data_IF_038453098572
#
_entry.id   IF_038453098572
#
_cell.length_a   1.000
_cell.length_b   1.000
_cell.length_c   1.000
_cell.angle_alpha   90.00
_cell.angle_beta   90.00
_cell.angle_gamma   90.00
#
_symmetry.space_group_name_H-M   'P 1'
#
loop_
_entity.id
_entity.type
_entity.pdbx_description
1 polymer ?
#
# COMPACT_ATOMS: atom_id res chain seq x y z
N UNK A 1 -54.24 7.82 -13.03
CA UNK A 1 -52.69 7.76 -12.91
C UNK A 1 -51.84 8.34 -12.75
N UNK A 2 -51.05 7.04 -11.13
CA UNK A 2 -50.42 7.51 -10.75
C UNK A 2 -49.16 6.52 -11.08
N UNK A 3 -47.82 7.73 -11.71
CA UNK A 3 -46.68 7.03 -12.16
C UNK A 3 -45.86 6.91 -10.93
N UNK A 4 -45.58 5.42 -10.56
CA UNK A 4 -44.80 4.82 -9.81
C UNK A 4 -43.50 4.80 -10.10
N UNK A 5 -42.38 5.77 -9.47
CA UNK A 5 -40.72 6.27 -9.41
C UNK A 5 -40.13 5.01 -9.67
N UNK A 6 -40.00 3.99 -10.41
CA UNK A 6 -38.99 3.05 -10.11
C UNK A 6 -37.72 3.75 -9.69
N UNK A 7 -37.31 3.86 -8.32
CA UNK A 7 -36.22 4.19 -7.83
C UNK A 7 -34.72 3.37 -8.17
N UNK A 8 -34.22 3.45 -9.09
CA UNK A 8 -33.14 2.59 -9.50
C UNK A 8 -32.18 2.39 -8.43
N UNK A 9 -32.68 1.26 -7.46
CA UNK A 9 -31.40 0.49 -6.37
C UNK A 9 -29.84 0.93 -7.02
N UNK A 10 -29.52 1.54 -6.63
CA UNK A 10 -27.72 1.85 -6.81
C UNK A 10 -27.61 0.61 -5.94
N UNK A 11 -27.11 -0.60 -6.43
CA UNK A 11 -26.55 -1.68 -5.99
C UNK A 11 -25.39 -1.28 -5.44
N UNK A 12 -25.13 -0.67 -3.97
CA UNK A 12 -23.64 -0.79 -3.62
C UNK A 12 -22.71 -2.04 -3.94
N UNK A 13 -21.77 -1.83 -4.92
CA UNK A 13 -21.09 -2.99 -5.18
C UNK A 13 -20.60 -3.46 -3.72
N UNK A 14 -20.44 -4.57 -3.40
CA UNK A 14 -20.47 -4.98 -2.03
C UNK A 14 -18.97 -5.16 -2.16
N UNK A 15 -17.89 -3.63 -2.03
CA UNK A 15 -16.67 -3.35 -2.28
C UNK A 15 -15.42 -4.41 -1.79
N UNK A 16 -14.31 -4.63 -1.74
CA UNK A 16 -13.53 -5.02 -1.46
C UNK A 16 -13.08 -3.84 -0.37
N UNK A 17 -12.93 -4.03 0.87
CA UNK A 17 -12.49 -2.88 1.75
C UNK A 17 -11.05 -3.07 1.97
N UNK A 18 -10.60 -2.25 1.64
CA UNK A 18 -8.98 -2.44 2.10
C UNK A 18 -8.43 -1.61 3.54
N UNK A 19 -7.39 -1.99 3.74
CA UNK A 19 -7.33 -1.37 5.14
C UNK A 19 -5.89 -1.13 5.34
N UNK A 20 -5.78 0.17 5.84
CA UNK A 20 -4.53 0.70 6.51
C UNK A 20 -3.29 0.47 7.91
N UNK A 21 -2.35 0.26 8.10
CA UNK A 21 -1.70 0.01 8.93
C UNK A 21 -0.69 1.43 9.37
N UNK A 22 -1.29 1.82 10.57
CA UNK A 22 -0.45 3.10 10.78
C UNK A 22 1.22 2.96 11.31
N UNK A 23 1.22 1.45 11.99
CA UNK A 23 2.97 0.91 12.14
C UNK A 23 3.69 0.95 11.08
N UNK A 24 3.07 0.27 9.98
CA UNK A 24 4.05 0.01 8.80
C UNK A 24 3.95 1.36 7.21
N UNK A 25 3.30 1.81 7.72
CA UNK A 25 2.59 2.63 6.65
C UNK A 25 2.24 1.88 5.55
N UNK A 26 2.04 0.47 5.65
CA UNK A 26 0.86 -0.31 3.84
C UNK A 26 -0.37 -0.36 4.16
N UNK A 27 -0.71 -0.79 2.99
CA UNK A 27 -2.28 -0.62 3.25
C UNK A 27 -2.65 -2.16 2.76
N UNK A 28 -3.55 -3.41 2.70
CA UNK A 28 -3.55 -4.41 2.91
C UNK A 28 -5.27 -4.61 2.47
N UNK A 29 -5.19 -5.92 1.85
CA UNK A 29 -6.55 -6.65 0.78
C UNK A 29 -7.41 -7.10 2.02
N UNK A 30 -6.61 -7.54 3.47
CA UNK A 30 -7.35 -8.41 3.80
C UNK A 30 -7.38 -8.03 5.27
N UNK A 31 -8.06 -7.93 5.72
CA UNK A 31 -8.13 -7.11 7.79
C UNK A 31 -7.73 -8.34 8.38
N UNK A 32 -7.45 -9.49 8.53
CA UNK A 32 -6.95 -10.81 9.50
C UNK A 32 -5.84 -10.78 9.53
N UNK A 33 -5.11 -10.47 8.02
CA UNK A 33 -3.31 -10.37 7.73
C UNK A 33 -3.09 -8.97 8.29
N UNK A 34 -4.23 -7.74 7.97
CA UNK A 34 -3.35 -6.08 8.47
C UNK A 34 -3.43 -6.53 9.72
N UNK A 35 -4.16 -7.08 10.96
CA UNK A 35 -4.23 -7.26 11.95
C UNK A 35 -3.27 -8.24 12.56
N UNK A 36 -2.70 -8.88 12.19
CA UNK A 36 -1.84 -9.39 12.65
C UNK A 36 -0.04 -8.94 12.42
N UNK A 37 0.05 -8.36 11.73
CA UNK A 37 1.14 -7.39 11.69
C UNK A 37 1.39 -6.08 12.08
N UNK A 38 -0.05 -5.38 12.71
CA UNK A 38 -0.18 -3.94 13.26
C UNK A 38 -0.74 -4.02 14.61
N UNK A 39 0.21 -3.55 15.57
CA UNK A 39 0.13 -3.45 16.76
C UNK A 39 -1.37 -2.61 17.17
N UNK A 40 -1.48 -1.38 15.93
CA UNK A 40 -2.84 -0.34 16.46
C UNK A 40 -3.97 -1.69 15.14
N UNK A 41 -5.32 -1.41 15.63
CA UNK A 41 -6.41 -1.59 14.81
C UNK A 41 -5.92 -0.65 13.30
N UNK A 42 -6.17 -1.84 12.62
CA UNK A 42 -6.11 -1.68 11.29
C UNK A 42 -7.72 -0.66 10.84
N UNK A 43 -7.17 0.27 9.97
CA UNK A 43 -8.08 1.23 9.50
C UNK A 43 -9.04 1.21 8.51
N UNK A 44 -10.37 1.45 8.17
CA UNK A 44 -10.98 0.68 6.80
C UNK A 44 -10.69 1.78 5.84
N UNK A 45 -9.89 1.78 5.12
CA UNK A 45 -9.96 2.46 3.84
C UNK A 45 -11.36 2.89 3.12
N UNK A 46 -11.04 4.39 2.32
CA UNK A 46 -12.23 4.69 1.63
C UNK A 46 -11.88 4.51 0.41
N UNK A 47 -12.86 3.42 -0.40
CA UNK A 47 -12.60 2.48 -1.27
C UNK A 47 -12.53 4.26 -2.84
N UNK A 48 -11.48 4.28 -3.65
CA UNK A 48 -11.14 4.69 -4.66
C UNK A 48 -12.05 4.31 -6.13
N UNK A 49 -12.26 5.54 -6.67
CA UNK A 49 -13.46 4.41 -7.51
C UNK A 49 -12.75 4.15 -9.43
N UNK A 50 -11.22 4.26 -9.09
CA UNK A 50 -10.46 3.93 -9.65
C UNK A 50 -9.53 3.10 -9.87
N UNK A 51 -8.64 1.54 -10.41
CA UNK A 51 -7.99 1.04 -10.36
C UNK A 51 -8.12 0.07 -10.98
N UNK A 52 -7.00 -0.89 -11.52
CA UNK A 52 -6.89 -2.12 -11.88
C UNK A 52 -7.49 -3.07 -11.37
N UNK A 53 -8.49 -4.26 -11.26
CA UNK A 53 -9.00 -5.40 -10.33
C UNK A 53 -7.92 -6.08 -9.97
N UNK A 54 -7.92 -5.94 -9.01
CA UNK A 54 -6.62 -7.26 -7.92
C UNK A 54 -7.23 -8.52 -8.69
N UNK A 55 -6.36 -9.58 -9.49
CA UNK A 55 -6.75 -11.21 -9.75
C UNK A 55 -6.34 -11.67 -8.45
N UNK A 56 -8.26 -11.99 -8.07
CA UNK A 56 -7.71 -12.89 -6.98
C UNK A 56 -8.25 -14.10 -6.77
N UNK A 57 -8.05 -14.85 -8.70
CA UNK A 57 -8.09 -15.87 -8.99
C UNK A 57 -7.21 -16.27 -8.92
N UNK A 58 -6.01 -15.71 -9.16
CA UNK A 58 -4.22 -16.29 -9.16
C UNK A 58 -3.14 -15.80 -8.31
N UNK A 59 -3.57 -14.63 -7.17
CA UNK A 59 -2.95 -14.13 -6.08
C UNK A 59 -3.59 -14.09 -5.04
N UNK A 60 -3.43 -13.63 -3.76
CA UNK A 60 -3.85 -13.22 -2.71
C UNK A 60 -2.58 -12.37 -1.97
N UNK A 61 -3.22 -11.65 -1.05
CA UNK A 61 -2.69 -11.15 0.29
C UNK A 61 -1.92 -9.90 -0.78
N UNK A 62 -2.82 -9.13 -0.61
CA UNK A 62 -2.51 -7.84 -1.66
C UNK A 62 -2.09 -6.41 -0.74
N UNK A 63 -0.49 -6.61 -0.82
CA UNK A 63 -0.24 -5.47 0.05
C UNK A 63 0.14 -3.85 -1.06
N UNK A 64 -0.12 -2.61 -0.81
CA UNK A 64 0.69 -1.65 -1.34
C UNK A 64 1.10 -0.94 -0.93
N UNK A 65 2.31 -0.54 -1.50
CA UNK A 65 3.52 0.27 -0.35
C UNK A 65 3.44 2.07 -1.42
N UNK A 66 3.19 2.87 -0.49
CA UNK A 66 2.94 3.90 -0.95
C UNK A 66 4.24 4.68 -1.20
N UNK A 67 5.14 4.13 -0.62
CA UNK A 67 6.48 4.85 -0.76
C UNK A 67 7.25 4.79 -2.31
N UNK A 68 7.12 3.39 -2.29
CA UNK A 68 7.63 3.27 -3.89
C UNK A 68 6.29 3.26 -5.14
N UNK A 69 5.34 3.12 -4.45
CA UNK A 69 3.82 3.47 -5.54
C UNK A 69 3.72 1.97 -6.08
N UNK A 70 3.81 1.07 -5.23
CA UNK A 70 3.63 -0.41 -5.96
C UNK A 70 2.42 -1.24 -4.73
N UNK A 71 2.23 -2.47 -5.89
CA UNK A 71 1.09 -3.12 -4.75
C UNK A 71 1.91 -4.31 -5.39
N UNK A 72 2.00 -5.19 -4.25
CA UNK A 72 2.63 -6.77 -4.09
C UNK A 72 1.53 -7.32 -3.53
N UNK A 73 1.89 -8.77 -3.97
CA UNK A 73 0.87 -9.47 -3.83
C UNK A 73 1.79 -11.28 -3.93
N UNK A 74 1.47 -12.24 -3.36
CA UNK A 74 1.81 -13.54 -3.63
C UNK A 74 0.63 -14.79 -4.57
N UNK A 75 1.77 -15.40 -5.62
CA UNK A 75 0.70 -16.20 -6.29
C UNK A 75 0.28 -17.34 -5.70
N UNK A 76 -1.42 -17.81 -6.21
CA UNK A 76 -1.57 -18.99 -5.05
C UNK A 76 -0.82 -20.14 -5.92
N UNK A 77 -0.10 -20.22 -7.13
CA UNK A 77 0.44 -21.75 -7.33
C UNK A 77 2.03 -21.61 -7.16
N UNK A 78 2.33 -22.15 -6.64
CA UNK A 78 3.54 -22.52 -7.38
C UNK A 78 4.58 -23.27 -8.44
N UNK A 79 5.44 -22.70 -8.62
CA UNK A 79 6.24 -23.30 -9.94
C UNK A 79 7.63 -22.83 -9.71
N UNK A 80 8.66 -22.96 -10.90
CA UNK A 80 9.56 -22.69 -10.86
C UNK A 80 9.84 -21.16 -11.48
N UNK A 81 10.99 -20.42 -11.65
CA UNK A 81 11.01 -19.11 -11.26
C UNK A 81 10.84 -18.43 -13.00
N UNK A 82 10.63 -19.02 -13.72
CA UNK A 82 10.35 -18.87 -15.01
C UNK A 82 9.17 -18.79 -15.93
N UNK A 83 8.44 -19.56 -14.92
CA UNK A 83 6.95 -19.00 -15.32
C UNK A 83 6.18 -18.41 -14.45
N UNK A 84 6.45 -17.20 -14.08
CA UNK A 84 6.12 -15.72 -13.54
C UNK A 84 6.32 -15.02 -14.58
N UNK A 85 5.79 -13.65 -14.56
CA UNK A 85 5.66 -12.64 -15.04
C UNK A 85 5.39 -11.71 -14.03
N UNK A 86 6.15 -10.45 -14.01
CA UNK A 86 6.13 -9.39 -13.23
C UNK A 86 6.03 -9.67 -11.40
N UNK A 87 7.54 -10.34 -11.40
CA UNK A 87 7.76 -10.88 -10.39
C UNK A 87 8.65 -9.27 -9.56
N UNK A 88 8.58 -9.36 -8.17
CA UNK A 88 8.63 -8.22 -7.61
C UNK A 88 10.24 -7.85 -7.65
N UNK A 89 10.36 -6.74 -8.06
CA UNK A 89 11.48 -5.78 -7.64
C UNK A 89 11.66 -5.36 -6.46
N UNK A 90 12.66 -5.03 -5.76
CA UNK A 90 12.66 -4.50 -4.47
C UNK A 90 13.57 -3.54 -4.77
N UNK A 91 13.18 -2.24 -4.73
CA UNK A 91 13.53 -1.06 -5.26
C UNK A 91 14.62 -0.59 -3.51
N UNK A 92 13.75 -0.67 -2.94
CA UNK A 92 14.04 -0.15 -1.02
C UNK A 92 13.92 -1.32 -0.10
N UNK A 93 14.11 -0.83 1.40
CA UNK A 93 13.75 -1.43 2.43
C UNK A 93 12.22 -1.60 2.78
N UNK A 94 11.34 -0.76 2.02
CA UNK A 94 10.27 -0.61 2.22
C UNK A 94 9.47 -1.28 1.53
N UNK A 95 9.92 -1.67 0.30
CA UNK A 95 9.48 -3.18 -0.97
C UNK A 95 9.62 -4.41 0.10
N UNK A 96 10.92 -4.36 0.44
CA UNK A 96 11.72 -5.83 1.02
C UNK A 96 10.66 -5.91 2.03
N UNK A 97 9.99 -4.95 3.00
CA UNK A 97 9.10 -4.91 4.32
C UNK A 97 7.89 -5.50 4.32
N UNK A 98 7.46 -4.73 2.75
CA UNK A 98 5.83 -5.33 2.15
C UNK A 98 5.77 -7.10 1.48
N UNK A 99 6.81 -7.22 1.31
CA UNK A 99 7.13 -8.51 0.77
C UNK A 99 7.29 -9.37 2.15
N UNK A 100 7.97 -8.93 2.81
CA UNK A 100 8.84 -9.81 4.45
C UNK A 100 6.92 -9.91 5.05
N UNK A 101 6.45 -9.22 5.14
CA UNK A 101 5.16 -9.38 5.80
C UNK A 101 4.04 -10.35 5.30
N UNK A 102 4.12 -10.70 3.60
CA UNK A 102 3.09 -11.31 3.51
C UNK A 102 3.97 -13.03 3.90
N UNK A 103 5.39 -13.09 3.62
CA UNK A 103 6.47 -14.60 4.10
C UNK A 103 5.97 -14.90 4.79
N UNK A 104 6.13 -13.67 6.01
CA UNK A 104 6.15 -14.34 7.60
C UNK A 104 4.63 -14.40 7.82
N UNK A 105 3.70 -13.86 7.52
CA UNK A 105 1.97 -14.39 7.66
C UNK A 105 1.83 -15.69 7.35
N UNK A 106 2.44 -16.08 6.08
CA UNK A 106 2.45 -17.68 5.67
C UNK A 106 2.99 -18.22 6.02
N UNK A 107 4.28 -17.82 6.83
CA UNK A 107 5.28 -18.44 7.04
C UNK A 107 6.26 -19.09 5.82
N UNK A 108 6.34 -18.64 5.06
CA UNK A 108 7.10 -19.44 3.49
C UNK A 108 8.15 -18.56 3.21
N UNK A 109 8.98 -19.01 2.20
CA UNK A 109 9.53 -18.56 1.22
C UNK A 109 8.77 -18.33 0.04
N UNK A 110 9.45 -16.96 -1.46
CA UNK A 110 8.79 -17.26 -2.41
C UNK A 110 9.67 -16.49 -3.55
N UNK A 111 9.69 -17.14 -4.69
CA UNK A 111 10.51 -15.72 -5.94
C UNK A 111 10.93 -14.57 -5.61
N UNK A 112 11.60 -13.83 -6.09
CA UNK A 112 11.70 -12.41 -6.42
C UNK A 112 12.11 -12.29 -7.29
N UNK A 113 12.16 -11.00 -8.35
CA UNK A 113 12.48 -10.83 -9.83
C UNK A 113 13.98 -10.86 -9.78
N UNK A 114 14.54 -11.46 -8.84
CA UNK A 114 16.23 -11.35 -9.14
C UNK A 114 16.92 -12.37 -9.48
N UNK A 115 17.78 -12.36 -10.55
CA UNK A 115 18.28 -13.46 -10.99
C UNK A 115 19.67 -13.28 -11.94
N UNK A 116 20.82 -14.28 -12.00
CA UNK A 116 21.55 -13.94 -13.03
C UNK A 116 21.48 -14.44 -14.66
N UNK A 117 21.30 -13.45 -15.21
CA UNK A 117 20.92 -13.82 -16.44
C UNK A 117 22.44 -14.40 -17.38
N UNK A 118 23.66 -14.22 -16.68
CA UNK A 118 25.02 -15.04 -17.80
C UNK A 118 25.38 -16.08 -17.13
N UNK A 119 24.40 -16.55 -16.16
CA UNK A 119 24.24 -18.17 -15.51
C UNK A 119 25.70 -18.22 -14.80
N UNK A 120 26.37 -17.25 -14.51
CA UNK A 120 27.76 -17.10 -14.24
C UNK A 120 28.35 -18.54 -13.04
N UNK A 121 29.84 -18.83 -13.75
CA UNK A 121 30.00 -20.13 -13.16
C UNK A 121 30.75 -20.00 -11.40
N UNK A 122 30.46 -19.09 -10.91
CA UNK A 122 31.00 -18.45 -9.69
C UNK A 122 30.77 -19.42 -8.50
N UNK A 123 31.05 -20.61 -8.88
CA UNK A 123 29.86 -21.99 -7.85
C UNK A 123 31.11 -21.91 -6.50
N UNK A 124 29.91 -21.67 -5.52
CA UNK A 124 30.68 -21.92 -4.09
C UNK A 124 31.24 -20.64 -3.53
N UNK A 125 30.58 -19.27 -3.84
CA UNK A 125 31.65 -18.16 -4.27
C UNK A 125 30.47 -16.99 -4.01
N UNK A 126 30.80 -16.46 -2.86
CA UNK A 126 29.45 -15.29 -2.95
C UNK A 126 30.20 -14.03 -3.75
N UNK A 127 28.98 -13.79 -4.50
CA UNK A 127 29.27 -13.15 -6.01
C UNK A 127 28.09 -12.34 -6.18
N UNK A 128 27.11 -11.21 -5.38
CA UNK A 128 26.54 -10.65 -5.90
C UNK A 128 26.29 -9.68 -6.92
N UNK A 129 27.48 -9.16 -7.55
CA UNK A 129 27.19 -8.42 -8.52
C UNK A 129 26.94 -9.20 -10.10
N UNK A 130 26.76 -10.56 -9.65
CA UNK A 130 26.30 -11.14 -10.66
C UNK A 130 24.41 -11.13 -11.47
N UNK A 131 23.60 -10.55 -10.37
CA UNK A 131 22.82 -10.52 -10.27
C UNK A 131 21.76 -8.84 -10.78
N UNK A 132 20.48 -8.97 -11.83
CA UNK A 132 19.48 -8.00 -12.19
C UNK A 132 18.18 -8.38 -11.80
N UNK A 133 17.64 -7.45 -11.82
CA UNK A 133 15.57 -7.66 -11.85
C UNK A 133 15.81 -7.78 -13.19
N UNK A 134 14.20 -8.40 -13.46
CA UNK A 134 13.78 -8.89 -14.46
C UNK A 134 13.39 -7.70 -15.76
N UNK A 135 13.25 -6.71 -15.15
CA UNK A 135 13.03 -5.32 -15.79
C UNK A 135 14.45 -4.89 -16.40
N UNK A 136 15.29 -5.31 -16.08
CA UNK A 136 16.84 -4.64 -16.61
C UNK A 136 17.23 -3.60 -15.84
N UNK A 137 16.58 -3.36 -14.39
CA UNK A 137 16.64 -2.25 -13.43
C UNK A 137 18.13 -2.94 -12.50
N UNK A 138 18.90 -2.02 -12.58
CA UNK A 138 20.19 -2.41 -11.72
C UNK A 138 19.61 -2.52 -10.36
N UNK A 139 20.76 -3.54 -9.40
CA UNK A 139 20.49 -3.95 -7.71
C UNK A 139 21.29 -2.67 -7.20
N UNK A 140 20.12 -1.38 -6.52
CA UNK A 140 20.33 -0.51 -5.72
C UNK A 140 20.27 -0.98 -4.53
N UNK A 141 19.13 -1.67 -3.91
CA UNK A 141 19.23 -2.36 -2.21
C UNK A 141 19.41 -4.04 -2.41
N UNK A 142 20.22 -4.70 -1.29
CA UNK A 142 19.90 -5.77 -1.19
C UNK A 142 19.80 -6.62 0.35
N UNK A 143 19.06 -7.25 0.80
CA UNK A 143 18.87 -8.31 1.89
C UNK A 143 19.43 -9.35 1.96
N UNK A 144 20.73 -9.73 1.36
CA UNK A 144 21.39 -11.01 1.16
C UNK A 144 21.27 -11.76 2.62
N UNK A 145 20.85 -13.06 2.88
CA UNK A 145 21.39 -14.04 3.95
C UNK A 145 22.72 -13.90 4.25
N UNK A 146 23.39 -14.48 5.63
CA UNK A 146 24.81 -14.04 5.56
C UNK A 146 25.36 -15.23 4.98
N UNK A 147 26.54 -15.16 3.89
CA UNK A 147 27.24 -15.97 3.09
C UNK A 147 26.67 -16.12 1.73
N UNK A 148 25.27 -15.21 1.75
CA UNK A 148 24.86 -15.01 0.28
C UNK A 148 24.99 -13.79 -0.75
N UNK A 149 24.79 -14.04 -1.83
CA UNK A 149 24.34 -15.16 -2.76
C UNK A 149 25.49 -15.85 -3.20
N UNK A 150 25.95 -17.37 -2.85
CA UNK A 150 26.86 -17.96 -3.07
C UNK A 150 26.99 -18.96 -4.25
N UNK A 151 25.59 -18.87 -4.90
CA UNK A 151 25.94 -20.03 -6.36
C UNK A 151 25.98 -21.75 -6.02
N UNK A 152 25.55 -21.97 -5.10
CA UNK A 152 25.95 -23.25 -4.42
C UNK A 152 25.99 -24.30 -5.54
N UNK A 153 26.82 -25.47 -5.55
CA UNK A 153 26.77 -26.35 -6.17
C UNK A 153 27.13 -27.54 -5.21
N UNK A 154 25.88 -29.06 -5.56
CA UNK A 154 25.71 -30.40 -4.95
C UNK A 154 27.21 -30.35 -6.06
N UNK A 155 27.82 -31.73 -5.39
CA UNK A 155 28.68 -32.75 -6.16
C UNK A 155 27.94 -33.84 -7.02
N UNK A 156 26.64 -33.57 -6.61
CA UNK A 156 25.95 -34.56 -7.36
C UNK A 156 25.64 -34.06 -8.78
N UNK A 157 24.97 -32.83 -8.85
CA UNK A 157 24.61 -32.27 -9.74
C UNK A 157 25.51 -31.48 -11.12
N UNK A 158 26.94 -32.30 -10.72
CA UNK A 158 28.03 -32.13 -11.89
C UNK A 158 27.99 -33.40 -12.81
N UNK A 159 27.62 -32.73 -14.15
CA UNK A 159 27.05 -33.88 -15.41
C UNK A 159 26.00 -34.71 -15.03
N UNK A 160 24.87 -34.16 -14.16
CA UNK A 160 23.58 -34.02 -14.29
C UNK A 160 22.79 -33.46 -14.21
N UNK A 161 22.60 -32.09 -13.94
CA UNK A 161 21.68 -31.07 -14.11
C UNK A 161 22.49 -29.78 -14.68
N UNK A 162 21.75 -29.19 -15.28
CA UNK A 162 22.01 -28.09 -16.35
C UNK A 162 20.88 -26.89 -16.43
N UNK A 163 21.33 -25.71 -16.26
CA UNK A 163 22.66 -25.50 -15.95
C UNK A 163 22.72 -25.72 -14.04
N UNK A 164 24.44 -25.17 -14.24
CA UNK A 164 24.84 -26.07 -12.75
C UNK A 164 24.91 -24.74 -11.66
N UNK A 165 24.63 -24.64 -10.60
CA UNK A 165 24.09 -23.35 -9.52
C UNK A 165 23.00 -23.11 -9.18
N UNK A 166 22.79 -22.07 -8.81
CA UNK A 166 22.06 -21.26 -8.27
C UNK A 166 22.08 -19.63 -8.62
N UNK A 167 20.94 -19.29 -9.52
CA UNK A 167 20.58 -18.38 -10.01
C UNK A 167 19.52 -17.40 -9.85
N UNK A 168 18.75 -17.84 -9.31
CA UNK A 168 17.59 -17.26 -9.15
C UNK A 168 17.37 -17.09 -7.45
N UNK A 169 16.38 -15.91 -7.53
CA UNK A 169 16.51 -15.56 -5.87
C UNK A 169 15.35 -15.80 -5.18
N UNK A 170 15.19 -16.24 -3.71
CA UNK A 170 13.94 -16.15 -3.59
C UNK A 170 14.25 -15.75 -1.96
N UNK A 171 13.05 -14.74 -1.53
CA UNK A 171 12.78 -13.87 -0.37
C UNK A 171 12.01 -15.63 1.09
N UNK A 172 12.72 -15.48 2.27
CA UNK A 172 12.43 -15.82 3.52
C UNK A 172 11.32 -14.87 4.33
N UNK A 173 10.78 -15.58 5.00
CA UNK A 173 10.09 -15.13 6.00
C UNK A 173 10.60 -14.04 6.61
N UNK A 174 11.64 -13.85 7.07
CA UNK A 174 13.06 -12.78 8.08
C UNK A 174 12.94 -11.86 6.48
N UNK A 175 12.55 -11.68 5.33
CA UNK A 175 12.71 -11.10 4.24
C UNK A 175 14.40 -10.73 3.98
N UNK A 176 14.52 -12.16 4.19
CA UNK A 176 16.28 -12.02 3.83
C UNK A 176 16.18 -13.05 2.24
N UNK A 177 17.22 -12.75 1.72
CA UNK A 177 17.10 -13.51 0.07
C UNK A 177 18.83 -14.32 0.13
N UNK A 178 18.32 -15.66 -0.57
CA UNK A 178 18.99 -16.19 -1.36
C UNK A 178 18.91 -16.67 -2.19
N UNK A 179 20.19 -17.03 -3.03
CA UNK A 179 19.69 -17.82 -4.56
C UNK A 179 19.43 -19.29 -4.57
N UNK A 180 19.23 -19.74 -5.03
CA UNK A 180 18.96 -21.41 -5.43
C UNK A 180 18.33 -21.73 -6.82
N UNK A 181 18.52 -22.97 -7.48
CA UNK A 181 18.87 -23.31 -8.69
C UNK A 181 18.63 -24.72 -9.02
N UNK A 182 19.27 -25.31 -10.11
CA UNK A 182 18.44 -26.48 -9.88
C UNK A 182 19.95 -27.83 -9.64
N UNK A 183 19.02 -28.62 -8.82
CA UNK A 183 19.57 -29.27 -8.04
C UNK A 183 19.27 -30.92 -8.35
N UNK A 184 20.09 -32.07 -8.58
CA UNK A 184 19.65 -33.12 -8.47
C UNK A 184 18.37 -33.46 -7.36
N UNK A 185 18.63 -33.11 -6.03
CA UNK A 185 17.89 -33.42 -5.20
C UNK A 185 16.53 -32.99 -5.52
N UNK A 186 16.01 -32.26 -5.82
CA UNK A 186 14.88 -31.65 -6.19
C UNK A 186 14.10 -32.97 -7.02
N UNK A 187 14.80 -33.62 -8.07
CA UNK A 187 13.75 -35.01 -8.82
C UNK A 187 13.49 -34.65 -9.88
N UNK A 188 12.77 -35.36 -10.63
CA UNK A 188 12.20 -34.82 -11.80
C UNK A 188 13.14 -33.98 -13.07
N UNK A 189 12.14 -32.84 -13.09
CA UNK A 189 13.25 -32.00 -14.37
C UNK A 189 14.42 -30.65 -13.19
N UNK A 190 14.61 -31.35 -12.10
CA UNK A 190 15.72 -30.96 -11.04
C UNK A 190 15.32 -29.55 -10.59
N UNK A 191 13.61 -28.99 -10.86
CA UNK A 191 13.22 -27.60 -11.06
C UNK A 191 13.02 -26.92 -9.41
N UNK A 192 13.74 -26.14 -8.25
CA UNK A 192 12.55 -26.23 -6.67
C UNK A 192 11.21 -25.19 -7.32
N UNK A 193 10.12 -25.27 -6.54
CA UNK A 193 8.84 -24.59 -6.52
C UNK A 193 8.56 -23.88 -5.75
N UNK A 194 8.13 -22.57 -5.67
CA UNK A 194 8.33 -21.79 -4.89
C UNK A 194 6.67 -20.99 -5.52
N UNK A 195 6.31 -20.65 -4.63
CA UNK A 195 5.08 -19.66 -5.29
C UNK A 195 6.29 -18.37 -5.43
N UNK A 196 5.39 -17.17 -5.89
CA UNK A 196 6.37 -15.60 -6.64
C UNK A 196 6.19 -14.67 -5.75
N UNK A 197 6.32 -13.62 -4.89
CA UNK A 197 6.06 -12.48 -5.04
C UNK A 197 6.39 -11.77 -6.22
N UNK A 198 5.06 -10.75 -6.54
CA UNK A 198 4.48 -10.12 -7.71
C UNK A 198 4.58 -8.84 -7.48
N UNK A 199 4.35 -7.83 -8.61
CA UNK A 199 4.19 -6.53 -8.26
C UNK A 199 3.49 -5.71 -9.38
N UNK A 200 2.87 -4.57 -9.07
CA UNK A 200 1.84 -3.65 -10.14
C UNK A 200 2.49 -2.15 -10.18
N UNK A 201 2.61 -1.12 -10.61
CA UNK A 201 1.92 -0.12 -10.57
C UNK A 201 1.16 0.38 -9.70
N UNK A 202 1.40 1.19 -8.77
CA UNK A 202 0.24 2.00 -8.46
C UNK A 202 -0.91 1.22 -7.60
N UNK A 203 -1.83 1.66 -7.07
CA UNK A 203 -2.87 1.36 -6.41
C UNK A 203 -3.64 -0.24 -7.38
N UNK A 204 -3.90 -1.03 -6.99
CA UNK A 204 -4.99 -2.15 -7.35
C UNK A 204 -6.00 -1.81 -6.30
N UNK A 205 -7.65 -2.04 -7.20
CA UNK A 205 -8.68 -1.99 -6.07
C UNK A 205 -9.13 -2.29 -4.99
N UNK A 206 -8.58 -3.42 -4.71
CA UNK A 206 -8.80 -4.57 -3.20
C UNK A 206 -7.43 -3.97 -2.77
N UNK A 207 -6.87 -2.93 -2.80
CA UNK A 207 -5.76 -2.31 -1.83
C UNK A 207 -5.86 -0.59 -1.89
N UNK A 208 -6.87 -0.48 -2.52
CA UNK A 208 -6.99 1.33 -3.10
C UNK A 208 -7.97 2.04 -2.05
N UNK A 209 -7.41 2.46 -1.83
CA UNK A 209 -8.52 4.29 -1.19
C UNK A 209 -7.23 5.03 -0.20
N UNK A 210 -8.27 5.97 0.38
CA UNK A 210 -6.89 6.77 1.27
C UNK A 210 -7.46 6.41 2.99
N UNK A 211 -6.62 6.43 4.17
CA UNK A 211 -6.52 6.73 5.59
C UNK A 211 -7.64 7.67 5.57
N UNK A 212 -8.80 7.23 6.57
CA UNK A 212 -9.64 8.34 7.05
C UNK A 212 -9.09 9.09 7.99
N UNK A 213 -7.92 10.11 7.78
CA UNK A 213 -7.13 10.83 8.25
C UNK A 213 -7.27 12.12 7.59
N UNK A 214 -7.15 13.54 8.72
CA UNK A 214 -7.08 14.86 8.77
C UNK A 214 -5.67 15.57 7.37
N UNK A 215 -5.69 14.96 6.15
CA UNK A 215 -5.06 15.40 5.50
C UNK A 215 -5.88 15.33 3.75
N UNK A 216 -6.92 15.38 3.76
CA UNK A 216 -7.74 15.38 2.46
C UNK A 216 -7.57 16.88 1.95
N UNK A 217 -7.56 17.44 0.60
CA UNK A 217 -7.78 18.62 0.15
C UNK A 217 -9.26 19.17 0.32
N UNK A 218 -9.65 20.56 0.31
CA UNK A 218 -11.23 20.44 0.15
C UNK A 218 -11.49 20.11 -1.33
N UNK A 219 -10.72 20.05 -2.13
CA UNK A 219 -11.25 19.61 -3.89
C UNK A 219 -11.43 17.73 -3.55
N UNK A 220 -10.38 17.45 -2.71
CA UNK A 220 -10.55 16.21 -2.86
C UNK A 220 -11.48 15.31 -1.95
N UNK A 221 -12.17 15.97 -0.90
CA UNK A 221 -13.38 16.02 0.00
C UNK A 221 -14.70 16.10 -0.87
N UNK A 222 -14.53 17.50 -1.54
CA UNK A 222 -15.77 17.40 -2.60
C UNK A 222 -16.02 16.90 -3.88
N UNK A 223 -14.71 16.14 -4.32
CA UNK A 223 -14.68 14.82 -5.23
C UNK A 223 -15.44 13.97 -4.77
N UNK A 224 -15.06 13.22 -3.55
CA UNK A 224 -15.09 12.04 -2.84
C UNK A 224 -16.53 12.28 -2.47
N UNK A 225 -17.13 12.94 -1.61
CA UNK A 225 -18.61 12.74 -1.21
C UNK A 225 -19.68 13.86 -1.53
N UNK A 226 -18.87 14.60 -2.68
CA UNK A 226 -20.10 15.54 -3.07
C UNK A 226 -20.16 15.25 -4.82
N UNK A 227 -19.51 14.64 -5.18
CA UNK A 227 -19.15 14.32 -6.67
C UNK A 227 -18.41 15.71 -7.60
N UNK A 228 -18.21 16.28 -6.81
CA UNK A 228 -17.59 17.81 -7.66
C UNK A 228 -18.43 18.90 -7.62
N UNK A 229 -19.78 18.32 -6.62
CA UNK A 229 -20.96 19.28 -6.61
C UNK A 229 -20.64 20.72 -5.44
N UNK A 230 -20.56 21.70 -5.99
CA UNK A 230 -20.74 22.68 -5.35
C UNK A 230 -22.20 23.63 -4.87
N UNK A 231 -22.62 23.84 -3.96
CA UNK A 231 -22.06 23.91 -2.71
C UNK A 231 -22.25 22.18 -1.98
N UNK A 232 -20.86 22.09 -1.12
CA UNK A 232 -21.07 20.48 -0.99
C UNK A 232 -21.29 20.08 0.74
N UNK A 233 -22.15 19.70 1.15
CA UNK A 233 -22.43 19.92 2.29
C UNK A 233 -22.40 18.47 2.94
N UNK A 234 -21.66 18.66 4.17
CA UNK A 234 -20.95 17.21 5.16
C UNK A 234 -21.02 17.11 5.93
N UNK A 235 -21.29 16.04 7.19
CA UNK A 235 -21.13 15.78 8.48
C UNK A 235 -20.25 14.84 8.72
N UNK A 236 -20.09 15.08 9.94
CA UNK A 236 -19.08 14.24 10.74
C UNK A 236 -19.48 13.79 12.27
N UNK A 237 -19.81 12.63 12.57
CA UNK A 237 -19.87 12.05 13.90
C UNK A 237 -18.33 11.35 14.57
N UNK A 238 -17.90 11.72 14.45
CA UNK A 238 -16.36 11.76 14.77
C UNK A 238 -15.60 10.36 14.34
N UNK A 239 -16.53 9.42 13.90
CA UNK A 239 -16.14 8.28 13.34
C UNK A 239 -16.45 7.92 11.57
N UNK A 240 -17.23 9.23 11.27
CA UNK A 240 -17.55 8.83 9.73
C UNK A 240 -17.43 10.16 9.18
N UNK A 241 -17.18 10.78 8.12
CA UNK A 241 -17.92 11.53 7.10
C UNK A 241 -19.11 11.63 5.93
N UNK A 242 -19.95 12.18 5.96
CA UNK A 242 -20.90 12.01 5.25
C UNK A 242 -21.43 12.64 4.49
N UNK A 243 -21.73 12.52 3.08
CA UNK A 243 -22.89 13.73 2.26
C UNK A 243 -24.34 14.09 2.80
N UNK A 244 -24.34 14.99 3.02
CA UNK A 244 -25.77 15.33 3.43
C UNK A 244 -27.12 15.01 2.11
N UNK A 245 -28.05 14.72 2.68
CA UNK A 245 -29.06 14.65 2.51
C UNK A 245 -30.18 15.91 2.56
N UNK A 246 -30.96 15.98 1.20
CA UNK A 246 -32.34 16.88 1.36
C UNK A 246 -33.38 16.71 2.07
N UNK A 247 -33.70 16.81 3.20
CA UNK A 247 -35.05 17.03 3.88
C UNK A 247 -35.34 17.88 4.68
N UNK A 248 -36.42 17.71 5.57
CA UNK A 248 -37.14 18.68 6.44
C UNK A 248 -36.70 18.33 7.47
N UNK A 249 -35.71 19.45 8.42
CA UNK A 249 -35.61 19.59 9.58
C UNK A 249 -36.77 18.90 10.58
N UNK A 250 -36.36 18.37 11.61
CA UNK A 250 -37.36 17.64 12.77
C UNK A 250 -38.11 18.84 13.32
N UNK A 251 -39.33 19.32 13.41
CA UNK A 251 -39.90 21.06 14.16
C UNK A 251 -39.67 21.91 13.33
N UNK A 252 -39.73 22.09 12.03
CA UNK A 252 -39.75 23.28 10.88
C UNK A 252 -40.44 23.05 10.08
N UNK A 253 -40.94 23.87 9.15
CA UNK A 253 -41.43 23.48 7.84
C UNK A 253 -40.50 24.04 6.57
N UNK A 254 -39.29 24.11 6.99
CA UNK A 254 -38.27 24.18 6.27
C UNK A 254 -37.21 23.10 5.83
N UNK A 255 -37.09 22.99 4.24
CA UNK A 255 -36.28 22.29 3.41
C UNK A 255 -35.03 22.15 4.30
N UNK A 256 -33.81 21.20 4.33
CA UNK A 256 -32.74 21.63 5.50
C UNK A 256 -31.65 20.23 4.31
N UNK A 257 -30.36 20.42 4.61
CA UNK A 257 -29.61 19.30 4.80
C UNK A 257 -29.49 18.65 5.59
N UNK A 258 -29.26 17.38 6.15
CA UNK A 258 -29.69 16.39 7.22
C UNK A 258 -28.66 15.08 6.51
N UNK A 259 -27.77 15.24 8.03
CA UNK A 259 -27.04 13.90 8.08
C UNK A 259 -27.65 12.50 8.16
N UNK A 260 -27.41 11.45 7.10
CA UNK A 260 -28.36 10.48 6.89
C UNK A 260 -28.39 9.31 8.15
N UNK A 261 -27.63 9.33 8.53
CA UNK A 261 -26.97 8.89 10.57
C UNK A 261 -27.59 9.40 11.07
N UNK A 262 -27.68 10.24 11.81
CA UNK A 262 -28.33 11.19 13.13
C UNK A 262 -29.32 11.95 13.09
N UNK A 263 -29.85 12.36 11.82
CA UNK A 263 -30.87 13.70 11.43
C UNK A 263 -30.65 14.66 11.82
N UNK A 264 -29.37 15.23 12.32
CA UNK A 264 -28.65 16.36 13.11
C UNK A 264 -28.26 17.36 11.67
N UNK A 265 -28.73 18.52 12.09
CA UNK A 265 -28.15 19.58 11.10
C UNK A 265 -26.97 19.99 10.50
N UNK A 266 -26.95 20.37 9.39
CA UNK A 266 -25.57 20.20 8.59
C UNK A 266 -24.76 21.14 8.62
N UNK A 267 -23.38 21.23 8.82
CA UNK A 267 -22.63 22.11 8.48
C UNK A 267 -22.08 22.76 7.11
N UNK A 268 -22.00 24.27 6.95
CA UNK A 268 -22.03 23.98 5.07
C UNK A 268 -19.99 23.88 5.25
N UNK A 269 -20.09 23.20 3.74
CA UNK A 269 -18.11 23.07 3.88
C UNK A 269 -18.12 23.86 3.31
N UNK A 270 -17.13 25.21 4.52
CA UNK A 270 -15.96 26.41 3.55
C UNK A 270 -15.03 25.71 3.49
N UNK A 271 -14.63 26.29 1.99
CA UNK A 271 -13.20 26.69 1.38
C UNK A 271 -12.58 26.73 2.44
N UNK A 272 -11.24 26.11 3.30
CA UNK A 272 -10.87 26.53 3.98
C UNK A 272 -9.78 27.81 3.42
N UNK A 273 -9.83 28.69 4.27
CA UNK A 273 -8.76 29.99 3.42
C UNK A 273 -7.34 29.92 2.88
N UNK A 274 -6.81 30.25 2.38
CA UNK A 274 -5.38 29.76 1.56
C UNK A 274 -4.41 29.42 2.58
N UNK A 275 -3.85 28.35 2.78
CA UNK A 275 -3.41 27.88 4.36
C UNK A 275 -3.87 27.08 4.93
N UNK A 276 -4.95 27.09 5.23
CA UNK A 276 -6.12 26.08 6.33
C UNK A 276 -6.30 25.03 5.92
N UNK A 277 -6.36 23.70 6.47
CA UNK A 277 -6.20 21.94 6.52
C UNK A 277 -7.45 22.32 7.70
N UNK A 278 -8.36 20.79 7.21
CA UNK A 278 -9.52 20.70 7.94
C UNK A 278 -8.79 19.99 8.93
N UNK A 279 -9.69 20.17 10.30
CA UNK A 279 -9.39 19.16 11.68
C UNK A 279 -10.55 18.92 11.75
N UNK A 280 -10.27 17.43 12.25
CA UNK A 280 -11.54 16.43 12.08
C UNK A 280 -11.84 16.48 13.92
N UNK A 281 -10.81 16.86 14.86
CA UNK A 281 -11.05 16.43 16.31
C UNK A 281 -11.48 18.24 16.66
N UNK A 282 -11.26 19.24 15.85
CA UNK A 282 -11.85 20.90 15.99
C UNK A 282 -13.11 20.59 15.39
N UNK A 283 -13.18 20.39 14.48
CA UNK A 283 -14.48 20.89 13.27
C UNK A 283 -14.60 21.41 12.76
N UNK A 284 -13.44 22.30 12.69
CA UNK A 284 -12.64 23.74 11.81
C UNK A 284 -11.58 23.76 11.07
N UNK A 285 -11.58 24.63 10.45
CA UNK A 285 -9.89 25.06 9.16
C UNK A 285 -9.13 25.21 10.49
N UNK A 286 -7.94 24.82 10.50
CA UNK A 286 -6.85 25.38 11.72
C UNK A 286 -5.67 25.64 10.14
N UNK A 287 -5.04 26.77 10.21
CA UNK A 287 -3.78 27.03 9.28
C UNK A 287 -2.57 26.85 10.30
N UNK A 288 -1.18 26.46 9.78
CA UNK A 288 -0.29 26.93 10.42
C UNK A 288 -0.28 28.45 10.57
N UNK A 289 0.44 28.92 12.39
CA UNK A 289 0.32 30.03 12.39
C UNK A 289 1.12 30.72 11.30
N UNK A 290 0.92 31.99 11.23
CA UNK A 290 1.74 32.98 9.88
C UNK A 290 2.42 33.83 11.33
N UNK A 291 3.70 33.36 11.47
CA UNK A 291 4.54 33.62 12.66
C UNK A 291 5.59 35.09 12.02
N UNK A 292 4.96 35.96 11.93
CA UNK A 292 6.15 37.43 11.61
C UNK A 292 6.84 37.99 12.40
N UNK A 293 7.61 37.80 13.09
CA UNK A 293 8.61 38.67 13.89
C UNK A 293 8.69 39.76 13.34
N UNK A 294 8.97 41.15 14.27
CA UNK A 294 9.61 42.28 14.30
C UNK A 294 10.69 41.87 13.69
N UNK A 295 11.25 43.43 12.76
CA UNK A 295 12.47 43.66 12.46
C UNK A 295 13.84 43.29 13.27
N UNK A 296 14.86 42.44 13.14
CA UNK A 296 15.72 41.96 13.66
C UNK A 296 15.29 40.91 14.91
N UNK A 297 14.48 40.23 14.97
CA UNK A 297 14.25 39.28 15.14
C UNK A 297 13.77 38.00 14.33
N UNK A 298 13.87 36.61 15.09
CA UNK A 298 13.83 35.48 14.21
C UNK A 298 12.89 34.91 15.67
N UNK A 299 11.81 34.16 14.79
CA UNK A 299 11.22 33.02 15.40
C UNK A 299 11.88 31.58 15.97
N UNK A 300 11.98 31.62 17.15
CA UNK A 300 12.30 30.58 18.07
C UNK A 300 11.42 29.17 18.42
N UNK A 301 11.58 28.38 17.70
CA UNK A 301 10.53 27.04 18.01
C UNK A 301 10.75 26.44 19.38
N UNK A 302 11.61 25.99 20.01
CA UNK A 302 11.65 25.90 21.47
C UNK A 302 11.06 26.76 22.13
N UNK A 303 11.21 28.36 22.57
CA UNK A 303 10.78 29.34 23.86
C UNK A 303 9.52 29.80 22.31
N UNK A 304 9.16 29.33 21.81
CA UNK A 304 7.59 29.55 21.43
C UNK A 304 7.71 31.07 21.32
N UNK A 305 9.02 32.07 20.55
CA UNK A 305 9.12 33.40 20.80
C UNK A 305 9.50 33.99 19.77
N UNK A 306 9.26 35.48 19.46
CA UNK A 306 10.75 35.97 18.01
C UNK A 306 11.25 36.45 19.46
N UNK A 307 13.02 35.81 18.72
CA UNK A 307 14.16 36.19 19.97
C UNK A 307 14.86 36.77 18.98
N UNK A 308 15.08 38.26 19.21
CA UNK A 308 16.86 38.99 18.85
C UNK A 308 17.69 38.30 18.42
N UNK A 309 18.52 38.49 17.68
CA UNK A 309 19.55 37.76 17.41
C UNK A 309 20.89 38.58 18.75
N UNK A 310 21.14 37.38 18.95
CA UNK A 310 22.67 38.52 20.04
C UNK A 310 23.95 39.01 19.19
N UNK A 311 23.95 40.49 19.39
CA UNK A 311 25.40 40.95 18.92
C UNK A 311 26.44 40.49 19.89
#
# INVERSE_FOLDING_TARGET
MRRLLTGTLLFWKIGFSAFFCADTGLYYSDQTFCSSVCSNPCEVLLAGDQGLTCDTLNYELFVYNPQTNKTIAITKSSDFWDQFSGLLVVEDASDNEAGRQILSYLNTTAWIGLYDPDLSPSYNSVNPSRFVWWDGTPVSYANWNTGEPDNFVDTQDIGSVSPLGEHWVYMDAGGMWSDDGLHLSYGGDYRPRRRALVMWDGQLDCVNGLPQNDRTTTNDMINLYCGGQTPCYLCADGSSIDACTQGDVWGTSSAGWLCPLEKTSCVQSFSCPQGGTYNRSTGVCEADPDISCPPGGSYNAQTGRCEAQPL
#
